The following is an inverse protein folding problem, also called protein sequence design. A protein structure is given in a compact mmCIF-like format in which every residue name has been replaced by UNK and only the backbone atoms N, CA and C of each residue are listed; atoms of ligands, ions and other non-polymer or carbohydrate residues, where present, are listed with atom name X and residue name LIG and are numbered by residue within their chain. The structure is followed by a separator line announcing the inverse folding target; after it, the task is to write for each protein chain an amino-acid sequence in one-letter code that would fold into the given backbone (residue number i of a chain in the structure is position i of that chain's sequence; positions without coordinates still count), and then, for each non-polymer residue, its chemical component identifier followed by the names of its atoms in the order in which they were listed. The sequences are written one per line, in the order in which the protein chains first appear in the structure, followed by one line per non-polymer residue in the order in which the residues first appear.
data_IF_428992511475
#
_entry.id   IF_428992511475
#
_cell.length_a   1.000
_cell.length_b   1.000
_cell.length_c   1.000
_cell.angle_alpha   90.00
_cell.angle_beta   90.00
_cell.angle_gamma   90.00
#
_symmetry.space_group_name_H-M   'P 1'
#
loop_
_entity.id
_entity.type
_entity.pdbx_description
1 polymer ?
#
# COMPACT_ATOMS: atom_id res chain seq x y z
N UNK A 1 2.73 22.35 14.23
CA UNK A 1 3.18 20.77 13.67
C UNK A 1 1.91 20.63 12.46
N UNK A 2 1.35 20.44 11.50
CA UNK A 2 0.37 19.69 10.42
C UNK A 2 0.35 18.31 11.40
N UNK A 3 -0.92 18.11 11.40
CA UNK A 3 -1.13 16.59 11.82
C UNK A 3 -1.47 15.62 10.98
N UNK A 4 -0.76 14.21 10.63
CA UNK A 4 -1.29 13.74 9.60
C UNK A 4 -1.82 11.94 10.38
N UNK A 5 -2.97 11.05 9.11
CA UNK A 5 -3.04 9.94 9.45
C UNK A 5 -2.19 9.23 8.64
N UNK A 6 -1.60 7.77 8.76
CA UNK A 6 -2.02 6.94 7.40
C UNK A 6 -3.14 5.73 7.89
N UNK A 7 -3.90 5.94 6.46
CA UNK A 7 -4.82 4.49 6.65
C UNK A 7 -4.00 3.64 5.44
N UNK A 8 -3.80 2.28 6.05
CA UNK A 8 -3.55 1.52 5.05
C UNK A 8 -3.64 -0.33 5.34
N UNK A 9 -3.31 -1.17 4.14
CA UNK A 9 -2.98 -2.00 4.49
C UNK A 9 -1.85 -2.53 5.46
N UNK A 10 -1.69 -4.03 6.35
CA UNK A 10 -0.16 -4.03 6.91
C UNK A 10 0.79 -3.55 6.50
N UNK A 11 0.94 -3.18 5.34
CA UNK A 11 2.69 -2.21 5.32
C UNK A 11 2.55 -0.96 5.79
N UNK A 12 1.10 -0.58 5.92
CA UNK A 12 1.40 0.95 6.87
C UNK A 12 2.00 0.37 8.15
N UNK A 13 1.56 -0.31 8.98
CA UNK A 13 1.99 -0.34 10.14
C UNK A 13 3.04 -0.18 10.73
N UNK A 14 4.65 0.13 10.28
CA UNK A 14 5.47 0.44 10.48
C UNK A 14 5.90 2.05 10.18
N UNK A 15 4.62 2.80 9.04
CA UNK A 15 5.24 4.49 9.24
C UNK A 15 4.32 4.85 10.06
N UNK A 16 5.46 4.88 11.18
CA UNK A 16 4.70 5.71 12.47
C UNK A 16 6.66 6.23 13.03
N UNK A 17 6.44 7.17 14.36
CA UNK A 17 7.64 7.50 14.70
C UNK A 17 8.71 8.24 14.14
N UNK A 18 7.42 9.40 13.23
CA UNK A 18 8.92 10.13 12.42
C UNK A 18 9.11 11.31 13.50
N UNK A 19 10.44 11.46 12.84
CA UNK A 19 11.35 12.37 13.25
C UNK A 19 11.11 13.89 13.78
N UNK A 20 10.55 14.53 12.59
CA UNK A 20 9.94 15.44 11.71
C UNK A 20 8.65 15.59 11.21
N UNK A 21 7.64 14.72 11.47
CA UNK A 21 6.55 14.31 10.71
C UNK A 21 5.51 13.78 12.24
N UNK A 22 4.70 14.76 12.54
CA UNK A 22 3.57 14.66 13.43
C UNK A 22 2.37 13.60 12.83
N UNK A 23 3.19 12.34 12.45
CA UNK A 23 1.79 11.29 11.56
C UNK A 23 1.65 10.05 12.19
N UNK A 24 0.37 10.00 12.49
CA UNK A 24 -0.02 7.91 12.92
C UNK A 24 -0.44 7.59 12.20
N UNK A 25 -0.14 5.82 12.15
CA UNK A 25 -0.58 5.12 11.08
C UNK A 25 -1.81 3.92 12.08
N UNK A 26 -2.89 3.60 11.01
CA UNK A 26 -3.70 2.86 11.30
C UNK A 26 -3.93 1.59 10.34
N UNK A 27 -2.86 0.61 10.46
CA UNK A 27 -2.96 -0.87 9.88
C UNK A 27 -4.29 -1.58 9.80
N UNK A 28 -4.92 -1.37 8.31
CA UNK A 28 -6.07 -2.85 8.39
C UNK A 28 -5.51 -4.07 7.77
N UNK A 29 -5.14 -5.11 8.39
CA UNK A 29 -4.23 -6.38 8.10
C UNK A 29 -5.16 -6.67 6.91
N UNK A 30 -4.01 -6.98 6.21
CA UNK A 30 -4.50 -8.01 4.75
C UNK A 30 -6.02 -7.37 4.12
N UNK A 31 -5.99 -5.38 4.35
CA UNK A 31 -6.67 -4.88 3.53
C UNK A 31 -6.17 -4.51 2.39
N UNK A 32 -7.24 -4.52 1.00
CA UNK A 32 -7.44 -4.53 -0.19
C UNK A 32 -7.95 -3.15 -0.76
N UNK A 33 -6.95 -2.52 -1.62
CA UNK A 33 -7.86 -1.41 -2.03
C UNK A 33 -9.56 -1.51 -2.70
N UNK A 34 -8.90 -2.85 -3.89
CA UNK A 34 -10.44 -3.27 -4.08
C UNK A 34 -11.74 -3.70 -2.86
N UNK A 35 -11.08 -3.94 -2.18
CA UNK A 35 -11.93 -4.63 -1.07
C UNK A 35 -12.64 -3.30 -0.11
N UNK A 36 -12.31 -2.26 -0.32
CA UNK A 36 -12.37 -0.66 0.14
C UNK A 36 -13.98 -0.16 -0.16
N UNK A 37 -14.44 -0.69 -1.65
CA UNK A 37 -15.47 -0.56 -2.14
C UNK A 37 -16.39 -1.50 -2.24
N UNK A 38 -15.89 -2.77 -1.50
CA UNK A 38 -16.98 -3.94 -1.72
C UNK A 38 -17.86 -3.85 -0.62
N UNK A 39 -18.83 -4.44 -0.82
CA UNK A 39 -19.84 -4.11 0.35
C UNK A 39 -19.91 -5.60 0.86
N UNK A 40 -19.95 -6.76 -0.10
CA UNK A 40 -19.26 -8.23 0.45
C UNK A 40 -17.97 -8.05 1.17
N UNK A 41 -16.96 -7.53 1.43
CA UNK A 41 -15.56 -7.17 2.02
C UNK A 41 -15.81 -8.17 2.94
N UNK A 42 -14.92 -9.44 3.11
CA UNK A 42 -14.79 -9.84 4.53
C UNK A 42 -14.11 -8.87 5.59
N UNK A 43 -13.06 -8.38 5.13
CA UNK A 43 -12.61 -7.38 6.34
C UNK A 43 -13.46 -6.27 6.64
N UNK A 44 -14.60 -6.27 5.82
CA UNK A 44 -15.10 -4.81 6.49
C UNK A 44 -14.52 -3.53 6.52
N UNK A 45 -13.53 -3.46 6.74
CA UNK A 45 -12.60 -2.37 6.02
C UNK A 45 -13.05 -0.93 5.70
N UNK A 46 -13.71 -1.26 4.34
CA UNK A 46 -14.24 0.25 3.72
C UNK A 46 -15.48 0.66 4.56
N UNK A 47 -16.38 -0.66 4.94
CA UNK A 47 -17.81 -0.21 5.61
C UNK A 47 -16.86 0.62 7.04
N UNK A 48 -15.84 0.26 7.84
CA UNK A 48 -15.35 0.46 9.07
C UNK A 48 -14.83 2.15 9.28
N UNK A 49 -13.90 2.07 8.21
CA UNK A 49 -13.65 3.47 7.82
C UNK A 49 -14.77 4.64 7.24
N UNK A 50 -15.25 4.61 6.83
CA UNK A 50 -16.95 4.98 6.59
C UNK A 50 -17.23 5.86 7.70
N UNK A 51 -17.54 4.42 8.37
CA UNK A 51 -18.88 5.46 9.74
C UNK A 51 -17.71 5.29 10.78
N UNK A 52 -16.41 5.50 11.09
CA UNK A 52 -15.42 5.81 11.75
C UNK A 52 -14.63 7.25 11.10
N UNK A 53 -14.58 7.71 10.20
CA UNK A 53 -13.84 8.57 9.03
C UNK A 53 -14.01 10.26 10.24
N UNK A 54 -15.27 10.62 11.07
CA UNK A 54 -14.74 11.71 11.68
C UNK A 54 -13.72 10.85 12.85
N UNK A 55 -13.87 10.24 14.00
CA UNK A 55 -12.79 9.76 14.81
C UNK A 55 -11.33 9.53 14.12
N UNK A 56 -11.35 8.84 13.02
CA UNK A 56 -10.30 8.46 12.93
C UNK A 56 -9.65 9.32 12.55
N UNK A 57 -9.96 10.53 11.60
CA UNK A 57 -9.29 11.58 11.17
C UNK A 57 -9.82 12.57 12.47
N UNK A 58 -10.16 12.91 13.33
CA UNK A 58 -10.08 13.97 14.19
C UNK A 58 -8.66 14.52 14.87
N UNK A 59 -8.53 15.43 14.88
CA UNK A 59 -7.71 16.82 14.80
C UNK A 59 -6.42 16.52 13.53
N UNK A 60 -6.25 16.07 12.66
CA UNK A 60 -5.97 15.31 11.59
C UNK A 60 -6.15 16.20 10.61
N UNK A 61 -5.10 17.01 9.62
CA UNK A 61 -5.40 17.93 8.85
C UNK A 61 -4.98 17.03 7.24
N UNK A 62 -3.97 15.77 7.51
CA UNK A 62 -3.84 15.21 6.21
C UNK A 62 -3.57 13.87 6.37
N UNK A 63 -4.23 13.35 5.43
CA UNK A 63 -5.15 11.80 5.69
C UNK A 63 -4.53 11.25 4.25
N UNK A 64 -3.62 9.77 4.64
CA UNK A 64 -2.71 9.25 3.79
C UNK A 64 -3.21 7.69 3.69
N UNK A 65 -3.53 8.07 2.21
CA UNK A 65 -4.43 6.76 1.74
C UNK A 65 -2.77 5.52 1.20
N UNK A 66 -2.83 5.14 1.52
CA UNK A 66 -1.86 3.19 1.16
C UNK A 66 -2.37 1.81 1.37
N UNK A 67 -3.62 2.11 0.43
CA UNK A 67 -3.83 0.30 -0.12
C UNK A 67 -3.19 0.10 -1.47
N UNK A 68 -3.45 -1.18 -1.45
CA UNK A 68 -2.91 -2.32 -2.99
C UNK A 68 -1.94 -2.90 -3.22
N UNK A 69 -0.91 -2.70 -1.94
CA UNK A 69 0.02 -4.01 -2.35
C UNK A 69 -0.49 -5.45 -2.13
N UNK A 70 -1.62 -5.67 -1.09
CA UNK A 70 -2.17 -6.64 -1.06
C UNK A 70 -3.17 -7.19 -2.72
N UNK A 71 -3.04 -6.02 -2.81
CA UNK A 71 -4.49 -6.53 -4.48
C UNK A 71 -3.11 -6.80 -5.62
N UNK A 72 -1.70 -6.00 -5.79
CA UNK A 72 -1.03 -6.62 -6.63
C UNK A 72 -0.24 -7.47 -6.26
N UNK A 73 0.28 -7.82 -4.92
CA UNK A 73 1.95 -8.57 -4.47
C UNK A 73 0.59 -10.47 -4.47
N UNK A 74 -0.73 -9.78 -4.44
CA UNK A 74 -1.35 -11.72 -4.00
C UNK A 74 -2.18 -11.67 -4.22
N UNK A 75 -3.14 -10.93 -4.52
CA UNK A 75 -4.65 -11.30 -5.15
C UNK A 75 -5.02 -11.25 -6.31
N UNK A 76 -3.81 -10.62 -7.20
CA UNK A 76 -3.77 -10.67 -8.59
C UNK A 76 -3.08 -12.31 -8.82
N UNK A 77 -1.81 -12.77 -7.91
CA UNK A 77 -1.94 -13.86 -8.76
C UNK A 77 -2.45 -14.82 -8.29
N UNK A 78 -3.29 -15.10 -7.01
CA UNK A 78 -3.95 -16.25 -6.79
C UNK A 78 -4.81 -16.23 -7.60
N UNK A 79 -6.10 -15.05 -8.11
CA UNK A 79 -6.89 -14.87 -9.20
C UNK A 79 -6.20 -15.93 -10.58
N UNK A 80 -4.97 -15.16 -10.46
CA UNK A 80 -4.10 -15.62 -11.99
C UNK A 80 -3.93 -16.97 -12.33
N UNK A 81 -3.91 -17.72 -11.06
CA UNK A 81 -3.56 -18.98 -11.11
C UNK A 81 -5.31 -20.01 -11.77
N UNK A 82 -6.09 -19.44 -10.80
CA UNK A 82 -7.58 -19.95 -11.18
C UNK A 82 -8.09 -19.70 -12.57
N UNK A 83 -7.81 -18.65 -13.16
CA UNK A 83 -8.49 -18.03 -14.51
C UNK A 83 -7.14 -16.82 -14.76
N UNK A 84 -6.92 -17.34 -16.25
CA UNK A 84 -5.91 -15.91 -16.72
C UNK A 84 -6.46 -14.86 -16.22
N UNK A 85 -6.04 -13.76 -16.19
CA UNK A 85 -5.97 -12.36 -15.72
C UNK A 85 -5.27 -11.80 -16.53
N UNK A 86 -5.50 -10.77 -17.46
CA UNK A 86 -4.94 -9.35 -18.03
C UNK A 86 -4.45 -8.79 -16.64
N UNK A 87 -3.09 -8.48 -16.48
CA UNK A 87 -2.54 -7.54 -15.60
C UNK A 87 -3.09 -6.37 -15.21
N UNK A 88 -3.13 -5.41 -16.54
CA UNK A 88 -3.31 -4.06 -16.79
C UNK A 88 -4.69 -3.62 -16.35
N UNK A 89 -6.16 -4.39 -17.10
CA UNK A 89 -7.20 -4.59 -16.87
C UNK A 89 -7.52 -4.78 -15.27
N UNK A 90 -6.75 -5.69 -14.82
CA UNK A 90 -7.23 -5.82 -13.58
C UNK A 90 -6.42 -4.43 -12.85
N UNK A 91 -5.05 -3.97 -12.63
CA UNK A 91 -5.09 -3.22 -11.82
C UNK A 91 -5.51 -1.72 -12.23
N UNK A 92 -6.10 -1.24 -13.16
CA UNK A 92 -6.91 -0.22 -13.94
C UNK A 92 -8.44 -0.47 -13.10
N UNK A 93 -8.48 -1.54 -13.06
CA UNK A 93 -9.82 -1.97 -12.52
C UNK A 93 -9.64 -1.73 -10.70
N UNK A 94 -8.53 -2.01 -10.05
CA UNK A 94 -8.51 -2.06 -8.83
C UNK A 94 -8.11 -0.54 -8.16
N UNK A 95 -7.65 0.04 -9.37
CA UNK A 95 -7.21 1.88 -9.04
C UNK A 95 -8.59 2.61 -9.03
N UNK A 96 -9.64 2.14 -10.08
CA UNK A 96 -10.69 2.90 -10.01
C UNK A 96 -11.61 2.54 -8.97
N UNK A 97 -11.73 1.61 -8.19
CA UNK A 97 -12.50 1.47 -7.70
C UNK A 97 -12.03 1.98 -5.79
N UNK A 98 -10.55 2.12 -6.10
CA UNK A 98 -9.47 2.52 -5.12
C UNK A 98 -10.39 4.28 -4.80
N UNK A 99 -10.01 4.70 -5.57
CA UNK A 99 -10.13 6.31 -6.04
C UNK A 99 -11.41 6.57 -5.44
N UNK A 100 -12.43 5.80 -6.44
CA UNK A 100 -14.05 5.63 -6.38
C UNK A 100 -14.05 6.14 -4.75
N UNK A 101 -13.68 5.12 -3.63
CA UNK A 101 -13.77 4.89 -1.93
C UNK A 101 -13.37 6.37 -1.55
N UNK A 102 -12.04 6.67 -2.32
CA UNK A 102 -11.27 7.76 -1.22
C UNK A 102 -12.58 9.37 -1.81
N UNK A 103 -13.19 9.03 -3.04
CA UNK A 103 -14.00 10.34 -3.28
C UNK A 103 -14.98 10.35 -2.54
N UNK A 104 -15.85 9.35 -2.28
CA UNK A 104 -17.07 8.95 -1.56
C UNK A 104 -16.68 9.16 -0.19
N UNK A 105 -15.64 9.59 0.77
CA UNK A 105 -15.57 10.14 1.87
C UNK A 105 -15.84 11.50 1.41
N UNK A 106 -15.87 12.50 1.01
CA UNK A 106 -16.04 13.87 0.38
C UNK A 106 -15.37 14.74 1.50
N UNK A 107 -14.24 14.76 2.10
CA UNK A 107 -13.97 15.68 2.92
C UNK A 107 -13.61 16.59 2.22
N UNK A 108 -14.10 17.41 2.48
CA UNK A 108 -13.41 19.73 1.93
C UNK A 108 -12.41 19.48 2.90
N UNK A 109 -12.35 19.42 4.31
CA UNK A 109 -11.49 20.34 5.11
C UNK A 109 -10.39 19.07 5.51
N UNK A 110 -10.36 18.59 4.63
CA UNK A 110 -8.91 17.15 4.93
C UNK A 110 -8.16 17.22 3.58
N UNK A 111 -6.36 17.67 3.71
CA UNK A 111 -5.72 17.44 2.14
C UNK A 111 -5.87 15.78 2.71
N UNK A 112 -6.27 15.29 1.60
CA UNK A 112 -5.86 13.95 1.02
C UNK A 112 -4.99 13.70 -0.25
N UNK A 113 -4.24 12.51 0.49
CA UNK A 113 -3.17 11.81 0.53
C UNK A 113 -3.23 10.62 -0.74
N UNK A 114 -2.54 10.31 -1.43
CA UNK A 114 -2.72 8.79 -1.41
C UNK A 114 -1.02 8.60 -1.89
N UNK A 115 -0.21 7.65 -1.09
CA UNK A 115 0.90 7.26 -1.11
C UNK A 115 1.01 5.99 -2.38
N UNK A 116 2.00 5.72 -2.55
CA UNK A 116 2.71 4.55 -3.57
C UNK A 116 2.58 3.14 -2.78
N UNK A 117 2.27 2.63 -3.69
CA UNK A 117 2.12 0.97 -2.82
C UNK A 117 4.08 1.01 -2.93
N UNK A 118 4.74 -0.51 -1.96
CA UNK A 118 6.49 -0.43 -1.97
C UNK A 118 6.69 -1.48 -2.79
N UNK A 119 8.00 -1.46 -3.23
CA UNK A 119 8.89 -2.52 -4.06
C UNK A 119 8.28 -3.99 -3.09
N UNK A 120 7.89 -5.34 -3.91
CA UNK A 120 7.61 -6.40 -3.19
C UNK A 120 9.14 -6.70 -2.62
N UNK A 121 9.40 -6.97 -1.49
CA UNK A 121 10.05 -7.56 -0.42
C UNK A 121 10.52 -8.93 -0.55
N UNK A 122 9.55 -9.68 -0.96
CA UNK A 122 9.49 -11.21 -1.01
C UNK A 122 11.06 -11.64 -2.01
N UNK A 123 11.55 -12.50 -1.53
CA UNK A 123 12.46 -13.51 -2.84
C UNK A 123 11.15 -14.53 -3.70
N UNK A 124 11.68 -14.58 -4.42
CA UNK A 124 11.03 -15.75 -5.04
C UNK A 124 11.01 -17.11 -4.72
N UNK A 125 11.71 -17.33 -4.04
CA UNK A 125 11.95 -18.84 -3.45
C UNK A 125 10.57 -18.58 -2.26
N UNK A 126 10.31 -17.99 -1.63
CA UNK A 126 9.25 -17.43 -0.46
C UNK A 126 8.07 -17.03 -0.73
N UNK A 127 7.96 -16.03 -2.07
CA UNK A 127 6.78 -15.77 -2.55
C UNK A 127 6.08 -17.16 -2.87
N UNK A 128 6.10 -18.26 -3.82
CA UNK A 128 5.47 -19.38 -3.53
C UNK A 128 4.37 -19.55 -2.48
N UNK A 129 5.84 -19.77 -1.26
CA UNK A 129 5.55 -20.70 0.18
C UNK A 129 4.14 -19.75 0.60
N UNK A 130 4.48 -18.50 0.44
CA UNK A 130 3.16 -17.49 0.74
C UNK A 130 2.29 -17.67 0.28
N UNK A 131 2.34 -17.67 -0.83
CA UNK A 131 0.88 -17.52 -1.59
C UNK A 131 -0.05 -18.99 -1.43
N UNK A 132 0.65 -20.41 -1.35
CA UNK A 132 -0.01 -21.41 -0.38
C UNK A 132 -0.36 -21.40 0.75
N UNK A 133 0.21 -20.87 1.49
CA UNK A 133 0.00 -20.15 3.15
C UNK A 133 -1.38 -19.39 3.00
N UNK A 134 -1.13 -18.30 2.07
CA UNK A 134 -2.63 -17.40 1.85
C UNK A 134 -3.44 -17.85 1.49
N UNK A 135 -3.55 -19.05 0.34
CA UNK A 135 -4.56 -19.75 -0.27
C UNK A 135 -5.37 -20.46 0.88
N UNK A 136 -4.73 -21.56 1.47
CA UNK A 136 -4.97 -22.01 2.59
C UNK A 136 -5.56 -21.11 4.03
N UNK A 137 -4.97 -20.15 4.27
CA UNK A 137 -5.84 -19.29 5.56
C UNK A 137 -6.79 -18.57 4.65
N UNK A 138 -7.10 -18.05 3.61
CA UNK A 138 -7.92 -17.64 2.92
C UNK A 138 -9.12 -18.21 2.53
N UNK A 139 -9.03 -20.16 2.64
CA UNK A 139 -9.77 -21.30 1.99
C UNK A 139 -10.28 -20.78 0.40
N UNK A 140 -9.47 -20.19 -0.23
CA UNK A 140 -9.46 -20.11 -1.72
C UNK A 140 -9.19 -21.08 -2.96
N UNK A 141 -9.18 -22.45 -2.10
CA UNK A 141 -9.47 -23.72 -2.59
C UNK A 141 -8.71 -24.16 -3.83
N UNK A 142 -7.55 -23.06 -3.85
CA UNK A 142 -6.72 -23.50 -5.19
C UNK A 142 -5.86 -24.50 -4.75
N UNK A 143 -5.52 -25.54 -5.80
CA UNK A 143 -4.89 -26.97 -5.26
C UNK A 143 -3.37 -26.18 -5.25
N UNK A 144 -2.85 -27.16 -4.37
CA UNK A 144 -1.26 -26.98 -4.26
C UNK A 144 -0.36 -27.03 -5.59
N UNK A 145 -1.15 -27.92 -6.73
CA UNK A 145 -0.40 -28.43 -7.99
C UNK A 145 -0.44 -27.52 -8.79
N UNK A 146 -1.77 -26.73 -8.70
CA UNK A 146 -2.06 -25.55 -9.76
C UNK A 146 -0.71 -24.33 -9.14
N UNK A 147 -0.72 -23.79 -7.94
CA UNK A 147 0.66 -22.81 -7.23
C UNK A 147 1.92 -23.42 -7.56
N UNK A 148 1.91 -24.51 -7.63
CA UNK A 148 3.37 -25.19 -8.05
C UNK A 148 3.82 -24.88 -9.35
N UNK A 149 2.64 -25.01 -9.97
CA UNK A 149 2.83 -25.18 -12.16
C UNK A 149 3.26 -23.64 -12.17
N UNK A 150 2.59 -22.65 -11.36
CA UNK A 150 2.25 -20.86 -11.66
C UNK A 150 3.61 -20.53 -11.72
N UNK A 151 3.75 -19.93 -13.43
CA UNK A 151 4.93 -19.24 -13.52
C UNK A 151 4.96 -18.07 -12.60
N UNK A 152 5.55 -18.00 -12.05
CA UNK A 152 6.21 -17.45 -10.77
C UNK A 152 6.74 -15.95 -11.51
N UNK A 153 6.50 -14.88 -11.30
CA UNK A 153 7.19 -13.60 -12.33
C UNK A 153 8.65 -13.78 -10.83
N UNK A 154 9.64 -13.31 -11.79
CA UNK A 154 10.50 -12.47 -10.76
C UNK A 154 10.59 -11.36 -10.09
N UNK A 155 11.31 -11.12 -9.20
CA UNK A 155 11.09 -10.04 -7.85
C UNK A 155 11.45 -8.90 -8.89
N UNK A 156 11.85 -8.99 -10.10
CA UNK A 156 12.16 -8.03 -10.96
C UNK A 156 11.03 -7.57 -11.62
N UNK A 157 10.34 -8.52 -12.36
CA UNK A 157 8.76 -8.30 -12.90
C UNK A 157 7.94 -7.93 -12.23
N UNK A 158 7.86 -8.29 -10.49
CA UNK A 158 6.69 -8.57 -9.70
C UNK A 158 6.96 -6.99 -9.32
N UNK A 159 8.74 -6.16 -9.57
CA UNK A 159 9.06 -4.92 -9.35
C UNK A 159 8.45 -3.75 -10.44
N UNK A 160 8.27 -4.24 -11.42
CA UNK A 160 7.82 -3.80 -12.71
C UNK A 160 6.38 -3.18 -12.51
N UNK A 161 5.46 -4.67 -12.21
CA UNK A 161 4.19 -4.35 -11.77
C UNK A 161 3.86 -3.98 -10.87
N UNK A 162 4.18 -3.47 -9.91
CA UNK A 162 4.23 -2.32 -8.74
C UNK A 162 4.56 -0.95 -9.33
N UNK A 163 5.54 -0.93 -10.26
CA UNK A 163 5.81 0.35 -10.89
C UNK A 163 4.47 0.55 -11.43
N UNK A 164 4.14 0.04 -12.27
CA UNK A 164 2.91 -0.04 -13.37
C UNK A 164 1.63 0.31 -12.43
N UNK A 165 1.60 -0.31 -10.96
CA UNK A 165 0.09 -0.18 -10.38
C UNK A 165 0.25 1.92 -9.74
N UNK A 166 1.75 2.00 -9.60
CA UNK A 166 2.11 3.36 -9.12
C UNK A 166 1.35 4.69 -9.87
N UNK A 167 2.28 4.07 -11.41
CA UNK A 167 2.06 5.19 -12.38
C UNK A 167 1.06 5.17 -12.59
N UNK A 168 -0.07 3.99 -12.92
CA UNK A 168 -2.09 4.62 -13.39
C UNK A 168 -2.32 4.81 -11.94
N UNK A 169 -1.89 4.72 -10.26
CA UNK A 169 -2.48 5.23 -9.27
C UNK A 169 -2.33 6.57 -9.36
N UNK A 170 -0.92 7.34 -9.70
CA UNK A 170 -0.57 8.97 -9.75
C UNK A 170 -1.40 9.31 -10.61
N UNK A 171 -1.35 8.95 -11.49
CA UNK A 171 -2.17 9.73 -12.86
C UNK A 171 -4.06 9.82 -12.23
N UNK A 172 -4.40 8.16 -12.14
CA UNK A 172 -6.02 8.69 -11.26
C UNK A 172 -6.38 9.94 -10.08
N UNK A 173 -5.42 9.89 -9.22
CA UNK A 173 -5.30 10.59 -7.87
C UNK A 173 -4.96 12.11 -8.51
N UNK A 174 -4.14 12.31 -9.38
CA UNK A 174 -4.26 13.76 -9.75
C UNK A 174 -5.76 14.53 -10.53
N UNK A 175 -6.12 13.61 -11.16
CA UNK A 175 -7.46 14.01 -12.00
C UNK A 175 -8.22 14.42 -10.99
N UNK A 176 -8.37 14.37 -9.47
CA UNK A 176 -9.51 14.54 -8.32
C UNK A 176 -8.50 15.37 -7.37
N UNK A 177 -7.60 15.66 -8.20
CA UNK A 177 -6.92 17.23 -6.94
C UNK A 177 -6.53 16.63 -5.80
N UNK A 178 -6.63 15.09 -5.61
CA UNK A 178 -5.49 14.68 -4.39
C UNK A 178 -4.30 14.28 -4.78
N UNK A 179 -3.47 14.53 -3.58
CA UNK A 179 -1.74 14.35 -3.75
C UNK A 179 -1.29 12.95 -3.45
N UNK A 180 -0.52 13.10 -4.87
CA UNK A 180 0.20 11.48 -4.50
C UNK A 180 1.77 11.84 -4.03
N UNK A 181 1.85 10.57 -3.33
CA UNK A 181 3.43 10.96 -2.31
C UNK A 181 3.86 9.52 -2.84
N UNK A 182 5.39 9.77 -3.64
CA UNK A 182 6.12 8.65 -4.16
C UNK A 182 7.35 8.54 -2.81
N UNK A 183 7.04 6.75 -2.46
CA UNK A 183 7.35 6.50 -1.10
C UNK A 183 8.30 4.77 -1.83
N UNK A 184 8.05 4.69 -3.18
CA UNK A 184 8.16 3.83 -3.93
C UNK A 184 9.80 3.76 -4.60
N UNK A 185 10.34 5.11 -5.16
CA UNK A 185 10.94 5.32 -5.87
C UNK A 185 12.27 5.61 -4.74
N UNK A 186 12.38 6.05 -3.82
CA UNK A 186 13.39 5.79 -2.36
C UNK A 186 13.83 4.47 -2.18
N UNK A 187 13.35 3.30 -2.21
CA UNK A 187 13.09 1.88 -1.83
C UNK A 187 14.51 1.31 -2.69
N UNK A 188 14.10 1.90 -3.98
CA UNK A 188 15.01 1.14 -5.31
C UNK A 188 16.34 1.16 -5.25
N UNK A 189 17.09 0.48 -5.15
CA UNK A 189 18.54 0.25 -5.69
C UNK A 189 18.74 0.64 -6.84
N UNK A 190 20.27 0.47 -7.79
CA UNK A 190 20.58 0.99 -9.16
C UNK A 190 19.79 -0.27 -9.56
N UNK A 191 20.23 -1.43 -9.50
CA UNK A 191 18.93 -2.56 -10.44
C UNK A 191 17.47 -2.24 -10.85
N UNK A 192 17.18 -1.26 -9.99
CA UNK A 192 15.12 -0.96 -10.36
C UNK A 192 14.65 -2.40 -9.12
N UNK A 193 15.00 -2.34 -8.24
CA UNK A 193 14.68 -3.81 -7.25
C UNK A 193 14.66 -2.93 -5.93
N UNK A 194 14.09 -3.82 -5.16
CA UNK A 194 13.87 -3.12 -3.87
C UNK A 194 15.25 -3.13 -2.84
N UNK A 195 16.76 -2.58 -2.43
CA UNK A 195 17.32 -2.55 -2.04
C UNK A 195 17.46 -3.64 -0.67
N UNK A 196 18.14 -4.45 -0.72
CA UNK A 196 18.07 -5.40 0.54
C UNK A 196 18.49 -4.79 1.72
N UNK A 197 19.39 -3.68 1.70
CA UNK A 197 19.85 -3.08 3.02
C UNK A 197 18.53 -2.57 3.83
N UNK A 198 16.75 -2.45 2.85
CA UNK A 198 15.51 -2.02 3.79
C UNK A 198 14.65 -2.86 4.63
N UNK A 199 14.90 -4.42 3.39
CA UNK A 199 14.44 -5.46 3.96
C UNK A 199 15.24 -5.96 4.99
N UNK A 200 14.21 -6.89 6.03
CA UNK A 200 15.57 -7.65 6.97
C UNK A 200 15.99 -8.80 6.24
N UNK A 201 17.10 -9.15 7.04
CA UNK A 201 17.58 -10.13 6.19
C UNK A 201 16.73 -12.14 6.53
N UNK A 202 16.07 -12.02 7.27
CA UNK A 202 15.69 -12.87 7.73
C UNK A 202 14.54 -13.53 7.31
N UNK A 203 13.87 -12.86 6.32
CA UNK A 203 12.17 -13.17 5.93
C UNK A 203 11.73 -13.67 5.55
N UNK A 204 11.03 -14.27 5.60
CA UNK A 204 9.28 -15.20 5.22
C UNK A 204 8.41 -14.27 5.29
N UNK A 205 8.87 -12.86 5.03
CA UNK A 205 7.62 -12.07 5.83
C UNK A 205 7.80 -11.00 4.43
N UNK A 206 6.27 -10.25 3.95
CA UNK A 206 6.13 -9.37 3.14
C UNK A 206 6.60 -7.67 3.21
N UNK A 207 6.43 -7.33 4.93
CA UNK A 207 6.70 -5.99 4.65
C UNK A 207 8.67 -5.71 4.88
N UNK A 208 8.55 -4.09 5.25
CA UNK A 208 9.94 -3.81 5.14
C UNK A 208 10.55 -4.23 6.55
N UNK A 209 9.89 -4.14 7.32
CA UNK A 209 10.48 -5.01 8.80
C UNK A 209 9.48 -6.25 9.36
N UNK A 210 9.85 -6.97 10.47
CA UNK A 210 8.54 -7.66 10.78
C UNK A 210 7.65 -6.83 11.73
N UNK A 211 6.77 -7.36 12.11
CA UNK A 211 5.47 -6.75 13.22
C UNK A 211 6.30 -6.32 13.98
N UNK A 212 7.39 -6.76 14.78
CA UNK A 212 7.72 -7.49 16.01
C UNK A 212 8.66 -6.55 16.25
N UNK A 213 9.69 -5.55 14.64
CA UNK A 213 10.42 -5.01 14.79
C UNK A 213 10.05 -3.04 13.89
N UNK A 214 10.67 -2.18 14.74
CA UNK A 214 10.79 -1.06 13.64
C UNK A 214 11.38 -1.06 12.72
N UNK A 215 10.95 0.20 11.19
CA UNK A 215 11.71 -0.48 10.31
C UNK A 215 13.18 -0.60 10.27
N UNK A 216 14.02 -0.53 9.57
CA UNK A 216 15.23 -0.48 9.23
C UNK A 216 15.63 1.52 9.37
N UNK A 217 16.13 1.59 10.05
CA UNK A 217 16.36 3.77 9.86
C UNK A 217 16.69 3.95 8.73
N UNK A 218 17.68 3.63 8.21
CA UNK A 218 17.62 4.16 6.77
C UNK A 218 16.41 3.82 5.76
N UNK A 219 15.59 3.19 5.37
CA UNK A 219 14.13 3.08 5.44
C UNK A 219 13.30 4.12 5.98
N UNK A 220 13.65 4.30 6.73
CA UNK A 220 12.11 5.34 7.67
C UNK A 220 13.21 6.54 7.07
N UNK A 221 13.95 7.08 7.48
CA UNK A 221 14.80 8.14 6.64
C UNK A 221 14.23 8.32 5.24
N UNK A 222 14.35 7.12 4.58
CA UNK A 222 13.94 7.20 2.95
C UNK A 222 12.61 7.84 2.75
N UNK A 223 11.83 6.90 3.17
CA UNK A 223 10.46 7.21 3.36
C UNK A 223 9.63 8.60 3.77
N UNK A 224 10.14 9.11 5.19
CA UNK A 224 9.92 10.35 5.83
C UNK A 224 10.48 11.15 5.10
N UNK A 225 12.22 11.29 3.97
CA UNK A 225 12.33 11.98 3.24
C UNK A 225 11.25 12.57 2.07
N UNK A 226 10.72 11.35 1.77
CA UNK A 226 9.42 11.48 0.63
C UNK A 226 8.17 12.03 1.61
N UNK A 227 7.63 12.03 2.76
CA UNK A 227 6.61 12.55 3.18
C UNK A 227 6.80 14.29 3.77
N UNK A 228 8.04 14.36 4.14
CA UNK A 228 8.27 15.97 4.69
C UNK A 228 8.36 16.80 3.61
N UNK A 229 8.21 16.96 2.38
CA UNK A 229 8.04 18.21 1.18
C UNK A 229 6.41 18.57 1.89
N UNK A 230 5.74 17.26 1.48
CA UNK A 230 3.67 18.09 1.72
C UNK A 230 3.66 17.94 3.17
N UNK A 231 4.17 17.62 4.27
CA UNK A 231 3.85 17.86 5.64
C UNK A 231 4.01 20.14 5.52
N UNK A 232 5.68 20.23 4.98
CA UNK A 232 5.96 20.67 5.41
C UNK A 232 5.16 22.33 4.09
N UNK A 233 4.82 21.79 2.80
CA UNK A 233 4.22 23.05 2.04
C UNK A 233 2.65 23.11 2.70
N UNK A 234 2.20 22.36 3.12
CA UNK A 234 1.30 22.72 3.74
C UNK A 234 1.21 23.42 5.43
N UNK A 235 2.16 23.44 5.84
CA UNK A 235 2.45 24.06 7.04
C UNK A 235 2.59 25.23 6.32
N UNK A 236 2.97 25.65 5.53
CA UNK A 236 3.26 27.32 5.04
C UNK A 236 1.90 28.18 4.22
N UNK A 237 1.11 26.63 3.69
CA UNK A 237 0.01 27.46 3.06
C UNK A 237 -0.76 28.04 4.21
N UNK A 238 -0.76 27.20 4.93
CA UNK A 238 -1.45 27.46 6.27
C UNK A 238 -1.43 28.67 6.89
N UNK A 239 0.15 28.93 6.61
CA UNK A 239 0.73 30.40 7.41
C UNK A 239 -0.30 31.76 6.96
N UNK A 240 -1.11 31.42 6.33
CA UNK A 240 -1.17 32.79 5.14
C UNK A 240 -3.15 33.18 5.35
N UNK A 241 -3.39 32.29 6.78
CA UNK A 241 -5.12 32.51 7.00
C UNK A 241 -4.81 32.71 8.59
#
# INVERSE_FOLDING_TARGET
MVKGIILGDSHAFHLKDFDNIDCVSQAFIAGSAKGLSNPNSLSGYGSYINQNWGTLTDDKQIVIFKFGQVDVEFLYHLRNIQVSVDFEAYILNVVKYYIEFIRNLNDTNKIICVMSIFPPCFSDNYFLTFIKYLNDERKWNISHDDIENYDVPSLETRTQMHKKFNNILKIEVQKYNFVYIDCYACLLNSQQTIDRNYVSHDMNDCHLSNFSTPLIPSAKTAIESSLQPVFLAIEKDFDFF
#
